data_IF_569517131816
#
_entry.id   IF_569517131816
#
_cell.length_a   1.000
_cell.length_b   1.000
_cell.length_c   1.000
_cell.angle_alpha   90.00
_cell.angle_beta   90.00
_cell.angle_gamma   90.00
#
_symmetry.space_group_name_H-M   'P 1'
#
loop_
_entity.id
_entity.type
_entity.pdbx_description
1 polymer ?
#
# COMPACT_ATOMS: atom_id res chain seq x y z
N UNK A 1 22.62 -7.51 -22.21
CA UNK A 1 21.29 -8.30 -23.19
C UNK A 1 20.53 -8.68 -21.92
N UNK A 2 18.86 -8.16 -21.65
CA UNK A 2 18.41 -8.91 -20.74
C UNK A 2 17.88 -9.79 -21.19
N UNK A 3 17.88 -11.45 -20.30
CA UNK A 3 17.34 -12.61 -20.90
C UNK A 3 15.71 -12.28 -21.38
N UNK A 4 15.24 -12.53 -22.36
CA UNK A 4 13.79 -12.12 -22.54
C UNK A 4 13.36 -13.80 -22.46
N UNK A 5 12.65 -14.76 -21.15
CA UNK A 5 11.82 -15.57 -21.34
C UNK A 5 11.65 -16.00 -19.87
N UNK A 6 11.38 -14.65 -19.12
CA UNK A 6 9.91 -15.66 -18.04
C UNK A 6 8.65 -15.46 -18.69
N UNK A 7 7.53 -16.54 -19.15
CA UNK A 7 6.45 -16.18 -19.37
C UNK A 7 5.52 -15.82 -18.27
N UNK A 8 4.87 -14.72 -18.41
CA UNK A 8 3.74 -14.19 -17.52
C UNK A 8 2.75 -15.16 -16.69
N UNK A 9 3.10 -15.93 -15.43
CA UNK A 9 2.47 -16.36 -14.68
C UNK A 9 1.24 -16.26 -13.94
N UNK A 10 0.25 -16.90 -13.57
CA UNK A 10 -0.80 -16.99 -13.04
C UNK A 10 -0.39 -16.14 -11.22
N UNK A 11 0.72 -16.58 -10.70
CA UNK A 11 1.43 -16.19 -10.04
C UNK A 11 1.91 -14.95 -9.84
N UNK A 12 2.15 -14.36 -10.95
CA UNK A 12 2.83 -12.71 -11.21
C UNK A 12 1.40 -12.31 -11.04
N UNK A 13 0.23 -12.86 -11.64
CA UNK A 13 -1.37 -11.81 -11.86
C UNK A 13 -1.47 -11.78 -10.18
N UNK A 14 -1.66 -12.85 -8.98
CA UNK A 14 -1.48 -12.83 -7.71
C UNK A 14 -1.09 -11.64 -6.96
N UNK A 15 0.11 -11.84 -7.53
CA UNK A 15 0.98 -10.76 -6.56
C UNK A 15 0.55 -9.25 -7.04
N UNK A 16 0.24 -8.82 -8.55
CA UNK A 16 -0.10 -7.37 -8.90
C UNK A 16 -1.31 -7.32 -8.31
N UNK A 17 -2.34 -8.51 -8.60
CA UNK A 17 -3.65 -7.92 -7.34
C UNK A 17 -2.98 -7.76 -6.07
N UNK A 18 -2.87 -8.65 -5.41
CA UNK A 18 -1.96 -8.37 -4.41
C UNK A 18 -1.41 -6.86 -3.82
N UNK A 19 -0.57 -6.80 -4.18
CA UNK A 19 0.18 -5.84 -4.21
C UNK A 19 -0.74 -4.71 -4.01
N UNK A 20 -1.72 -3.96 -5.60
CA UNK A 20 -2.61 -3.31 -5.42
C UNK A 20 -3.86 -3.61 -4.75
N UNK A 21 -3.83 -4.65 -3.99
CA UNK A 21 -5.33 -4.73 -2.85
C UNK A 21 -4.60 -3.93 -1.16
N UNK A 22 -2.91 -4.04 -1.50
CA UNK A 22 -2.61 -3.41 -0.33
C UNK A 22 -2.59 -2.32 -0.50
N UNK A 23 -2.15 -1.39 -1.72
CA UNK A 23 -2.34 -0.05 -2.20
C UNK A 23 -3.92 0.51 -1.99
N UNK A 24 -4.63 -0.27 -1.91
CA UNK A 24 -5.95 0.03 -2.23
C UNK A 24 -6.46 0.25 -0.77
N UNK A 25 -5.88 -0.46 0.15
CA UNK A 25 -6.50 -0.45 1.82
C UNK A 25 -5.82 0.65 1.97
N UNK A 26 -4.54 1.08 1.81
CA UNK A 26 -3.29 2.31 2.44
C UNK A 26 -3.81 3.24 2.03
N UNK A 27 -5.19 3.72 1.38
CA UNK A 27 -5.82 5.06 1.19
C UNK A 27 -5.59 5.50 -0.18
N UNK A 28 -5.12 4.93 -1.06
CA UNK A 28 -4.91 5.24 -2.51
C UNK A 28 -6.46 5.78 -2.83
N UNK A 29 -7.33 5.83 -2.35
CA UNK A 29 -8.71 6.28 -2.57
C UNK A 29 -9.04 7.56 -2.18
N UNK A 30 -8.95 7.77 -0.90
CA UNK A 30 -8.97 9.01 -0.17
C UNK A 30 -7.88 10.14 -0.33
N UNK A 31 -6.78 9.57 -0.41
CA UNK A 31 -5.57 10.78 -0.51
C UNK A 31 -5.71 11.70 -1.78
N UNK A 32 -6.22 10.88 -2.89
CA UNK A 32 -6.21 11.87 -4.39
C UNK A 32 -7.49 12.66 -4.64
N UNK A 33 -8.30 12.34 -3.57
CA UNK A 33 -9.64 13.29 -3.01
C UNK A 33 -9.18 14.24 -2.47
N UNK A 34 -8.19 13.83 -1.46
CA UNK A 34 -8.25 15.59 -0.63
C UNK A 34 -6.63 16.02 -1.00
N UNK A 35 -5.88 15.53 -2.18
CA UNK A 35 -4.95 16.35 -3.09
C UNK A 35 -5.93 16.70 -4.40
N UNK A 36 -6.91 16.15 -4.69
CA UNK A 36 -7.76 17.22 -5.89
C UNK A 36 -8.89 17.94 -5.12
N UNK A 37 -8.85 18.22 -3.75
CA UNK A 37 -9.01 19.57 -3.32
C UNK A 37 -8.30 20.82 -3.13
N UNK A 38 -7.10 20.24 -3.47
CA UNK A 38 -5.51 21.05 -2.94
C UNK A 38 -5.66 22.04 -4.36
N UNK A 39 -6.22 21.38 -5.73
CA UNK A 39 -6.42 22.18 -6.82
C UNK A 39 -5.78 20.91 -7.92
N UNK A 40 -5.67 21.14 -8.86
CA UNK A 40 -5.58 21.11 -10.23
C UNK A 40 -4.32 20.81 -10.38
N UNK A 41 -3.28 21.31 -10.33
CA UNK A 41 -2.07 21.19 -10.64
C UNK A 41 -1.40 20.68 -10.04
N UNK A 42 -1.47 21.20 -8.41
CA UNK A 42 -0.67 19.78 -7.44
C UNK A 42 -1.07 18.44 -8.03
N UNK A 43 -2.32 18.50 -8.01
CA UNK A 43 -2.42 16.62 -8.65
C UNK A 43 -1.87 16.22 -9.95
N UNK A 44 -1.75 16.79 -10.99
CA UNK A 44 -1.37 16.29 -11.76
C UNK A 44 0.52 16.36 -11.94
N UNK A 45 0.95 17.49 -10.69
CA UNK A 45 2.34 17.24 -10.76
C UNK A 45 2.79 15.98 -9.82
N UNK A 46 1.69 16.00 -8.64
CA UNK A 46 1.56 14.58 -7.85
C UNK A 46 1.35 13.28 -8.81
N UNK A 47 0.92 13.11 -9.66
CA UNK A 47 0.17 12.37 -10.05
C UNK A 47 1.85 11.43 -11.18
N UNK A 48 2.46 12.43 -11.85
CA UNK A 48 3.73 12.12 -12.23
C UNK A 48 4.60 11.87 -11.35
N UNK A 49 5.02 12.56 -10.27
CA UNK A 49 5.66 12.19 -9.22
C UNK A 49 5.56 10.80 -8.47
N UNK A 50 4.56 10.59 -7.99
CA UNK A 50 4.12 9.29 -7.19
C UNK A 50 4.94 8.64 -7.94
N UNK A 51 4.58 8.39 -9.29
CA UNK A 51 4.90 7.11 -9.81
C UNK A 51 6.67 6.58 -9.65
N UNK A 52 7.54 7.37 -10.22
CA UNK A 52 8.84 7.03 -9.71
C UNK A 52 9.50 6.93 -8.48
N UNK A 53 8.60 7.94 -7.34
CA UNK A 53 9.00 8.17 -5.96
C UNK A 53 8.57 6.15 -5.73
N UNK A 54 7.36 5.97 -5.60
CA UNK A 54 7.30 4.52 -5.10
C UNK A 54 7.76 3.68 -5.98
N UNK A 55 7.88 3.19 -7.64
CA UNK A 55 8.60 2.46 -7.92
C UNK A 55 9.65 2.31 -8.10
N UNK A 56 10.63 3.36 -7.64
CA UNK A 56 12.40 3.66 -7.34
C UNK A 56 12.42 3.34 -5.90
N UNK A 57 11.43 3.51 -5.09
CA UNK A 57 11.71 2.95 -3.53
C UNK A 57 11.51 1.48 -3.39
N UNK A 58 10.03 1.12 -4.23
CA UNK A 58 9.71 -0.09 -4.13
C UNK A 58 10.84 -1.45 -4.86
N UNK A 59 11.45 -0.95 -5.88
CA UNK A 59 12.21 -1.52 -6.64
C UNK A 59 13.99 -1.67 -6.03
N UNK A 60 14.12 -0.59 -5.23
CA UNK A 60 15.37 -0.53 -4.29
C UNK A 60 15.72 -1.40 -3.34
N UNK A 61 13.99 -1.52 -2.25
CA UNK A 61 13.82 -2.58 -1.89
C UNK A 61 13.73 -3.84 -1.74
N UNK A 62 13.13 -3.96 -2.78
CA UNK A 62 13.22 -5.62 -3.27
C UNK A 62 14.65 -6.02 -3.57
N UNK A 63 15.14 -5.18 -5.01
CA UNK A 63 16.88 -5.65 -4.64
C UNK A 63 17.50 -5.97 -3.71
N UNK A 64 17.51 -4.76 -2.86
CA UNK A 64 17.90 -5.03 -1.53
C UNK A 64 17.84 -6.18 -0.63
N UNK A 65 16.52 -6.37 -0.61
CA UNK A 65 15.92 -7.53 0.39
C UNK A 65 16.55 -8.93 -0.49
N UNK A 66 16.62 -8.72 -2.47
CA UNK A 66 17.16 -9.89 -2.79
C UNK A 66 18.66 -10.40 -2.72
N UNK A 67 19.35 -9.12 -2.65
CA UNK A 67 20.66 -9.01 -2.33
C UNK A 67 21.48 -10.32 -1.49
N UNK A 68 20.82 -10.33 -0.30
CA UNK A 68 21.24 -11.31 1.03
C UNK A 68 21.59 -12.50 0.14
N UNK A 69 22.23 -13.08 1.01
CA UNK A 69 23.15 -14.48 0.95
C UNK A 69 22.16 -15.94 1.73
N UNK A 70 21.43 -14.81 2.29
CA UNK A 70 20.41 -15.70 3.37
C UNK A 70 19.57 -16.50 2.64
N UNK A 71 19.15 -17.87 2.29
CA UNK A 71 17.57 -18.13 1.07
C UNK A 71 16.68 -17.66 1.58
N UNK A 72 16.47 -17.83 3.08
CA UNK A 72 15.35 -17.23 4.00
C UNK A 72 15.59 -15.91 4.96
N UNK A 73 16.39 -14.80 4.62
CA UNK A 73 16.67 -13.90 5.16
C UNK A 73 15.20 -12.82 5.07
N UNK A 74 15.07 -12.27 6.41
CA UNK A 74 13.89 -11.22 6.25
C UNK A 74 15.23 -10.00 6.13
N UNK A 75 13.79 -8.76 6.23
CA UNK A 75 14.55 -7.17 5.89
C UNK A 75 15.61 -7.07 7.24
N UNK A 76 15.17 -7.27 8.41
CA UNK A 76 16.56 -7.41 9.11
C UNK A 76 17.67 -8.25 9.46
N UNK A 77 17.66 -9.26 8.66
CA UNK A 77 18.98 -10.43 8.83
C UNK A 77 19.43 -9.61 7.79
N UNK A 78 19.08 -8.96 5.99
CA UNK A 78 19.89 -8.09 5.34
C UNK A 78 20.68 -7.20 5.51
N UNK A 79 19.86 -6.29 6.16
CA UNK A 79 20.28 -5.28 6.84
C UNK A 79 21.75 -5.73 8.01
N UNK A 80 21.17 -6.70 9.02
CA UNK A 80 22.40 -6.82 9.58
C UNK A 80 23.39 -7.74 8.87
N UNK A 81 23.47 -8.42 7.76
CA UNK A 81 24.43 -8.94 6.71
C UNK A 81 25.09 -7.58 5.66
N UNK A 82 24.29 -6.82 5.33
CA UNK A 82 25.32 -5.82 4.88
C UNK A 82 26.02 -4.63 5.56
N UNK A 83 25.04 -3.91 6.93
CA UNK A 83 25.85 -3.08 7.43
C UNK A 83 26.12 -3.54 8.84
N UNK A 84 25.85 -4.69 9.66
CA UNK A 84 26.65 -5.31 10.47
C UNK A 84 25.73 -5.28 11.80
N UNK A 85 26.03 -5.94 13.12
CA UNK A 85 25.02 -6.35 14.09
C UNK A 85 24.22 -4.69 14.48
N UNK A 86 25.23 -3.86 14.80
CA UNK A 86 25.38 -2.55 15.93
C UNK A 86 24.20 -1.70 14.58
N UNK A 87 24.53 -1.20 13.17
CA UNK A 87 23.52 -0.85 12.03
C UNK A 87 22.50 -1.60 12.22
N UNK A 88 22.76 -2.83 11.99
CA UNK A 88 21.01 -3.78 11.97
C UNK A 88 20.19 -3.35 12.85
N UNK A 89 20.64 -3.52 13.81
CA UNK A 89 19.68 -3.26 14.97
C UNK A 89 19.05 -1.47 14.83
N UNK A 90 19.87 -0.27 14.97
CA UNK A 90 19.46 0.33 14.90
C UNK A 90 18.47 0.76 13.40
N UNK A 91 18.82 0.54 12.77
CA UNK A 91 17.78 0.47 11.00
C UNK A 91 16.79 -0.53 11.33
N UNK A 92 16.33 -1.58 11.94
CA UNK A 92 15.43 -2.62 12.43
C UNK A 92 14.37 -2.05 13.29
N UNK A 93 15.07 -1.10 14.60
CA UNK A 93 14.19 -0.49 15.07
C UNK A 93 13.30 0.73 13.96
N UNK A 94 14.23 1.46 13.56
CA UNK A 94 13.25 2.29 12.70
C UNK A 94 12.70 1.68 11.63
N UNK A 95 12.91 0.51 10.98
CA UNK A 95 12.19 -0.13 10.33
C UNK A 95 10.66 -0.56 11.36
N UNK A 96 10.59 -1.16 12.37
CA UNK A 96 9.36 -1.10 13.70
C UNK A 96 8.63 0.13 13.98
N UNK A 97 9.37 1.06 14.47
CA UNK A 97 8.91 2.52 14.45
C UNK A 97 8.22 3.02 12.96
N UNK A 98 8.67 2.57 11.91
CA UNK A 98 7.48 3.05 10.10
C UNK A 98 6.53 2.55 10.23
N UNK A 99 6.56 1.06 10.83
CA UNK A 99 5.22 -0.02 10.42
C UNK A 99 4.25 0.21 11.91
N UNK A 100 4.94 0.37 13.02
CA UNK A 100 3.91 0.09 14.02
C UNK A 100 3.23 1.13 13.94
N UNK A 101 2.86 2.53 14.05
CA UNK A 101 1.97 3.29 13.81
C UNK A 101 1.06 3.20 12.94
N UNK A 102 1.75 2.87 11.72
CA UNK A 102 0.79 2.51 10.87
C UNK A 102 -0.80 1.61 10.81
N UNK A 103 0.08 0.60 11.93
CA UNK A 103 -0.86 -0.45 12.08
C UNK A 103 -1.68 0.07 13.31
N UNK A 104 -1.40 1.24 14.18
CA UNK A 104 -2.15 1.08 14.83
C UNK A 104 -3.47 2.50 14.21
N UNK A 105 -2.64 3.27 13.17
CA UNK A 105 -4.09 4.32 12.83
C UNK A 105 -4.65 3.19 11.72
N UNK A 106 -4.29 1.91 10.92
CA UNK A 106 -5.25 0.45 10.32
C UNK A 106 -6.63 0.60 11.63
N UNK A 107 -5.77 -0.07 12.87
CA UNK A 107 -6.69 -0.39 13.62
C UNK A 107 -7.75 0.31 14.43
N UNK A 108 -7.50 2.06 14.56
CA UNK A 108 -8.21 2.98 14.75
C UNK A 108 -9.48 3.50 13.63
N UNK A 109 -8.59 3.25 12.27
CA UNK A 109 -9.38 3.63 11.43
C UNK A 109 -10.74 2.49 10.89
N UNK A 110 -10.62 1.50 10.99
CA UNK A 110 -11.45 0.19 11.01
C UNK A 110 -12.30 0.36 12.13
N UNK A 111 -11.88 0.80 13.04
CA UNK A 111 -12.69 0.53 14.35
C UNK A 111 -14.08 2.01 14.12
N UNK A 112 -13.71 3.04 13.74
CA UNK A 112 -13.84 4.06 13.18
C UNK A 112 -14.92 4.08 12.32
N UNK A 113 -14.35 3.57 10.93
CA UNK A 113 -15.55 3.19 9.84
C UNK A 113 -16.72 1.88 9.97
N UNK A 114 -16.52 1.22 11.21
CA UNK A 114 -17.49 0.48 11.37
C UNK A 114 -18.24 0.88 12.71
N UNK A 115 -17.87 1.63 13.44
CA UNK A 115 -18.85 2.74 14.34
C UNK A 115 -19.62 3.38 13.28
N UNK A 116 -18.96 4.27 12.24
CA UNK A 116 -19.43 5.13 11.70
C UNK A 116 -20.70 4.62 10.98
N UNK A 117 -20.47 2.92 10.42
CA UNK A 117 -21.53 2.57 9.57
C UNK A 117 -22.43 2.05 10.30
N UNK A 118 -22.39 1.35 11.48
CA UNK A 118 -23.30 1.11 12.61
C UNK A 118 -24.42 2.17 12.64
N UNK A 119 -23.36 3.41 12.82
CA UNK A 119 -24.62 4.34 13.29
C UNK A 119 -24.90 4.99 12.63
N UNK A 120 -24.74 5.24 11.14
CA UNK A 120 -25.17 6.18 10.21
C UNK A 120 -25.96 5.78 9.19
N UNK A 121 -25.71 4.36 8.76
CA UNK A 121 -26.12 3.34 8.32
C UNK A 121 -27.45 2.45 8.49
N UNK A 122 -26.99 1.56 9.83
CA UNK A 122 -27.71 0.51 10.35
C UNK A 122 -28.27 0.69 11.19
N UNK A 123 -28.45 2.31 11.69
CA UNK A 123 -29.12 2.79 13.10
C UNK A 123 -29.46 2.26 14.13
N UNK A 124 -27.72 1.35 14.05
CA UNK A 124 -27.43 0.92 16.05
C UNK A 124 -26.82 1.90 16.51
N UNK A 125 -27.02 1.47 17.98
CA UNK A 125 -26.50 2.19 18.75
C UNK A 125 -24.85 2.04 19.09
N UNK A 126 -23.83 2.98 19.42
CA UNK A 126 -22.69 3.40 19.13
C UNK A 126 -22.05 2.25 20.35
N UNK A 127 -20.95 1.57 19.83
CA UNK A 127 -20.61 0.23 20.91
C UNK A 127 -19.56 1.24 21.97
N UNK A 128 -19.24 0.89 23.25
CA UNK A 128 -17.95 0.76 23.47
C UNK A 128 -16.78 0.77 22.43
N UNK A 129 -15.83 1.97 22.51
CA UNK A 129 -14.59 1.41 21.19
C UNK A 129 -13.45 0.65 21.71
N UNK A 130 -13.31 0.50 23.16
CA UNK A 130 -12.59 -0.52 23.65
C UNK A 130 -13.04 -2.14 23.48
N UNK A 131 -14.55 -2.54 23.01
CA UNK A 131 -15.06 -3.44 23.01
C UNK A 131 -14.79 -3.57 21.57
N UNK A 132 -15.87 -2.76 20.84
CA UNK A 132 -15.98 -2.77 19.50
C UNK A 132 -14.04 -2.95 18.48
N UNK A 133 -12.99 -2.22 18.97
CA UNK A 133 -11.97 -2.29 18.68
C UNK A 133 -11.41 -3.56 18.82
N UNK A 134 -11.46 -4.27 20.05
CA UNK A 134 -11.38 -5.31 20.49
C UNK A 134 -11.53 -6.50 19.91
N UNK A 135 -12.75 -6.24 19.85
CA UNK A 135 -13.74 -7.52 18.66
C UNK A 135 -13.14 -7.49 17.19
N UNK A 136 -12.58 -6.34 16.48
CA UNK A 136 -12.51 -6.25 15.53
C UNK A 136 -10.90 -6.51 15.24
N UNK A 137 -10.42 -6.39 16.27
CA UNK A 137 -9.13 -6.85 15.82
C UNK A 137 -9.10 -8.46 16.84
N UNK A 138 -9.32 -8.70 16.83
CA UNK A 138 -9.65 -10.07 17.14
C UNK A 138 -10.14 -11.02 16.20
N UNK A 139 -11.27 -10.53 15.39
CA UNK A 139 -11.66 -11.19 14.28
C UNK A 139 -10.73 -10.96 12.73
N UNK A 140 -9.92 -9.46 13.07
CA UNK A 140 -8.77 -9.48 11.62
C UNK A 140 -7.57 -10.82 12.36
N UNK A 141 -7.00 -11.12 13.73
CA UNK A 141 -6.64 -12.23 14.15
C UNK A 141 -6.79 -13.39 13.75
N UNK A 142 -7.81 -13.48 13.86
CA UNK A 142 -8.49 -14.61 13.55
C UNK A 142 -8.49 -15.34 12.34
N UNK A 143 -8.84 -14.36 11.23
CA UNK A 143 -8.78 -13.99 9.85
C UNK A 143 -7.04 -14.38 9.38
N UNK A 144 -6.15 -14.14 9.82
CA UNK A 144 -4.99 -14.25 9.59
C UNK A 144 -4.36 -15.72 9.99
N UNK A 145 -4.86 -16.02 10.77
CA UNK A 145 -4.49 -17.21 11.25
C UNK A 145 -4.90 -18.69 11.08
N UNK A 146 -6.33 -18.57 10.16
CA UNK A 146 -7.28 -19.20 9.36
C UNK A 146 -6.53 -19.85 7.92
N UNK A 147 -5.29 -19.15 7.66
CA UNK A 147 -4.54 -19.51 6.40
C UNK A 147 -4.60 -18.51 5.29
N UNK A 148 -3.27 -18.82 4.23
CA UNK A 148 -3.16 -17.77 3.28
C UNK A 148 -4.83 -17.76 2.59
N UNK A 149 -5.39 -19.13 1.91
CA UNK A 149 -6.53 -18.90 1.44
C UNK A 149 -7.50 -18.33 1.58
N UNK A 150 -7.77 -18.52 3.14
CA UNK A 150 -8.69 -17.54 3.91
C UNK A 150 -8.46 -15.99 3.52
N UNK A 151 -7.71 -15.86 4.07
CA UNK A 151 -6.69 -14.16 3.97
C UNK A 151 -6.96 -13.94 2.40
N UNK A 152 -7.01 -14.53 1.57
CA UNK A 152 -6.74 -13.72 0.13
C UNK A 152 -8.20 -13.95 -0.01
N UNK A 153 -9.12 -14.79 0.33
CA UNK A 153 -10.40 -15.46 -0.17
C UNK A 153 -10.87 -13.42 0.44
N UNK A 154 -11.02 -13.42 1.87
CA UNK A 154 -11.40 -12.40 2.62
C UNK A 154 -10.99 -11.04 1.94
N UNK A 155 -9.67 -10.72 1.79
CA UNK A 155 -9.37 -9.57 0.91
C UNK A 155 -10.15 -9.51 -0.72
N UNK A 156 -10.19 -10.42 -1.31
CA UNK A 156 -11.03 -9.96 -2.69
C UNK A 156 -12.29 -10.17 -2.69
N UNK A 157 -13.18 -10.17 -1.21
CA UNK A 157 -14.56 -10.33 -1.38
C UNK A 157 -15.28 -8.77 -0.93
N UNK A 158 -13.62 -8.12 0.05
CA UNK A 158 -13.63 -6.77 0.54
C UNK A 158 -13.35 -5.57 -0.64
N UNK A 159 -12.44 -6.18 -2.12
CA UNK A 159 -11.71 -5.27 -2.63
C UNK A 159 -12.28 -5.59 -4.25
N UNK A 160 -13.15 -6.39 -4.63
CA UNK A 160 -13.68 -6.57 -5.89
C UNK A 160 -15.08 -5.52 -5.65
N UNK A 161 -15.86 -5.80 -4.77
CA UNK A 161 -17.23 -4.71 -4.84
C UNK A 161 -16.66 -3.52 -4.73
N UNK A 162 -15.62 -3.14 -4.24
CA UNK A 162 -15.02 -1.40 -3.99
C UNK A 162 -14.96 -1.20 -4.87
N UNK A 163 -13.87 -2.14 -6.20
CA UNK A 163 -13.38 -1.38 -7.13
C UNK A 163 -14.40 -1.09 -7.93
N UNK A 164 -15.89 -3.00 -8.39
CA UNK A 164 -16.78 -2.05 -9.08
C UNK A 164 -17.77 -1.12 -8.53
N UNK A 165 -18.05 -0.98 -7.41
CA UNK A 165 -18.81 0.54 -6.93
C UNK A 165 -17.75 1.86 -7.20
N UNK A 166 -16.70 1.85 -7.11
CA UNK A 166 -15.63 3.04 -7.66
C UNK A 166 -15.87 3.16 -9.01
N UNK A 167 -15.45 1.94 -9.55
CA UNK A 167 -15.70 2.41 -11.55
C UNK A 167 -17.24 2.84 -11.70
N UNK A 168 -18.56 2.03 -11.27
CA UNK A 168 -19.91 2.22 -11.56
C UNK A 168 -19.70 3.88 -11.11
N UNK A 169 -19.41 4.81 -9.68
CA UNK A 169 -19.51 6.13 -9.09
C UNK A 169 -18.85 6.82 -10.26
N UNK A 170 -17.50 6.42 -11.02
CA UNK A 170 -16.95 7.26 -11.85
C UNK A 170 -17.84 7.37 -13.19
N UNK A 171 -18.27 6.68 -13.60
CA UNK A 171 -19.25 6.22 -14.67
C UNK A 171 -20.00 7.49 -14.51
N UNK A 172 -21.06 7.14 -13.30
CA UNK A 172 -22.48 7.61 -13.29
C UNK A 172 -22.00 9.19 -12.82
N UNK A 173 -20.99 9.58 -12.62
CA UNK A 173 -20.23 11.55 -11.83
C UNK A 173 -20.32 11.83 -13.42
N UNK A 174 -19.79 11.10 -14.18
CA UNK A 174 -19.38 11.96 -15.49
C UNK A 174 -20.26 13.05 -16.07
N UNK A 175 -21.89 12.68 -16.24
CA UNK A 175 -22.52 13.97 -16.42
C UNK A 175 -22.17 15.05 -15.25
N UNK A 176 -22.12 14.98 -14.21
CA UNK A 176 -21.36 15.65 -13.27
C UNK A 176 -19.95 16.66 -13.18
N UNK A 177 -19.08 16.00 -14.22
CA UNK A 177 -18.13 16.49 -14.05
C UNK A 177 -18.04 17.76 -14.80
N UNK A 178 -17.41 19.04 -13.76
CA UNK A 178 -17.16 20.50 -14.25
C UNK A 178 -15.78 20.69 -14.83
N UNK A 179 -15.25 21.33 -15.37
CA UNK A 179 -14.13 21.52 -16.05
C UNK A 179 -12.96 22.43 -14.92
N UNK A 180 -12.16 21.94 -14.43
CA UNK A 180 -11.33 22.15 -13.22
C UNK A 180 -10.80 23.62 -13.61
N UNK A 181 -10.92 24.45 -12.69
CA UNK A 181 -10.14 25.66 -12.48
C UNK A 181 -8.68 25.52 -12.84
N UNK A 182 -8.52 25.98 -14.08
CA UNK A 182 -6.91 25.86 -14.76
C UNK A 182 -6.06 27.30 -14.69
N UNK A 183 -6.24 27.99 -13.40
CA UNK A 183 -5.36 29.06 -13.38
C UNK A 183 -4.06 28.60 -13.33
N UNK A 184 -3.49 29.78 -13.22
CA UNK A 184 -1.82 29.79 -12.95
C UNK A 184 -1.47 29.43 -11.06
N UNK A 185 -1.76 28.67 -10.41
CA UNK A 185 -1.56 28.48 -8.70
C UNK A 185 -0.47 29.51 -8.58
N UNK A 186 -0.72 30.26 -7.42
CA UNK A 186 0.04 30.86 -6.65
C UNK A 186 1.39 30.06 -6.47
N UNK A 187 2.51 30.30 -6.13
CA UNK A 187 3.46 29.37 -6.47
C UNK A 187 4.05 29.06 -4.62
N UNK A 188 3.58 30.21 -3.82
CA UNK A 188 3.84 30.10 -2.76
C UNK A 188 3.04 28.59 -2.04
N UNK A 189 1.76 29.52 -2.29
CA UNK A 189 0.37 28.16 -2.27
C UNK A 189 0.94 26.46 -2.88
N UNK A 190 1.09 26.81 -4.16
CA UNK A 190 1.83 25.62 -5.01
C UNK A 190 2.71 24.57 -4.03
N UNK A 191 3.83 25.43 -4.08
CA UNK A 191 5.00 24.56 -3.38
C UNK A 191 4.70 24.12 -1.62
N UNK A 192 3.70 24.47 -0.79
CA UNK A 192 3.59 24.04 0.48
C UNK A 192 2.39 23.41 0.40
N UNK A 193 1.36 23.12 -0.65
CA UNK A 193 0.63 22.23 -1.17
C UNK A 193 1.21 20.85 -1.74
N UNK A 194 2.29 21.10 -2.08
CA UNK A 194 3.01 20.16 -2.63
C UNK A 194 4.00 19.51 -1.60
N UNK A 195 4.44 20.11 -0.63
CA UNK A 195 4.99 19.82 0.68
C UNK A 195 4.53 18.49 1.40
N UNK A 196 3.24 18.88 1.28
CA UNK A 196 2.48 18.47 2.65
C UNK A 196 1.70 17.44 2.15
N UNK A 197 1.92 17.12 0.28
CA UNK A 197 1.40 16.25 -0.34
C UNK A 197 2.16 14.73 -0.73
N UNK A 198 3.53 14.99 -0.47
CA UNK A 198 4.59 14.55 -0.65
C UNK A 198 4.50 12.85 0.23
N UNK A 199 4.70 13.70 1.44
CA UNK A 199 4.26 12.42 2.80
C UNK A 199 3.47 11.75 2.37
N UNK A 200 2.18 12.60 2.79
CA UNK A 200 0.63 11.83 2.25
C UNK A 200 0.82 10.56 0.99
N UNK A 201 1.31 11.01 -0.03
CA UNK A 201 1.41 10.19 -1.06
C UNK A 201 2.72 8.97 -1.37
N UNK A 202 3.27 9.57 -0.33
CA UNK A 202 4.60 8.35 0.19
C UNK A 202 3.75 7.26 1.08
N UNK A 203 3.93 7.92 2.14
CA UNK A 203 2.24 6.99 3.12
C UNK A 203 1.48 6.09 2.27
N UNK A 204 0.68 6.19 1.51
CA UNK A 204 -0.37 5.68 0.69
C UNK A 204 0.30 5.01 -0.14
N UNK A 205 1.52 4.92 -0.57
CA UNK A 205 1.27 4.01 -1.48
C UNK A 205 2.96 3.31 -0.26
N UNK A 206 3.05 3.29 -0.15
CA UNK A 206 4.34 2.76 0.78
C UNK A 206 3.28 1.34 1.43
N UNK A 207 4.01 -0.06 0.66
CA UNK A 207 4.11 -1.04 1.42
C UNK A 207 5.58 -1.68 1.69
N UNK A 208 6.53 -0.97 1.98
CA UNK A 208 7.79 -1.57 2.11
C UNK A 208 7.83 -2.68 3.13
N UNK A 209 6.43 -3.60 4.03
CA UNK A 209 6.54 -4.71 4.30
C UNK A 209 6.40 -5.42 3.84
N UNK A 210 4.74 -5.61 2.92
CA UNK A 210 4.63 -6.29 1.78
C UNK A 210 5.04 -6.50 0.35
N UNK A 211 6.44 -5.57 0.09
CA UNK A 211 7.56 -5.47 -0.82
C UNK A 211 8.31 -6.23 -0.02
N UNK A 212 9.15 -6.39 1.30
CA UNK A 212 9.50 -7.15 1.67
C UNK A 212 8.91 -8.83 1.59
N UNK A 213 8.25 -8.73 2.09
CA UNK A 213 7.59 -10.18 1.57
C UNK A 213 7.24 -10.85 0.66
N UNK A 214 6.94 -10.23 -0.16
CA UNK A 214 7.18 -10.12 -1.74
C UNK A 214 7.94 -10.46 -2.58
N UNK A 215 9.44 -10.06 -1.88
CA UNK A 215 11.15 -10.35 -2.60
C UNK A 215 11.58 -11.33 -2.09
N UNK A 216 10.87 -11.65 -0.55
CA UNK A 216 11.20 -13.34 -0.23
C UNK A 216 10.53 -14.53 -0.89
N UNK A 217 8.71 -14.03 -1.26
CA UNK A 217 8.61 -15.14 -1.98
C UNK A 217 9.01 -15.14 -3.56
N UNK A 218 9.24 -14.10 -4.20
CA UNK A 218 9.50 -13.85 -5.34
C UNK A 218 11.14 -14.80 -5.30
N UNK A 219 12.29 -14.94 -4.46
CA UNK A 219 13.24 -15.60 -4.02
C UNK A 219 12.81 -17.29 -4.21
N UNK A 220 12.21 -17.23 -3.45
CA UNK A 220 11.73 -18.89 -3.69
C UNK A 220 11.05 -19.51 -4.64
N UNK A 221 10.42 -18.61 -5.62
CA UNK A 221 10.04 -19.45 -6.38
C UNK A 221 10.04 -19.32 -7.49
N UNK A 222 11.35 -18.17 -8.18
CA UNK A 222 12.05 -17.76 -9.23
C UNK A 222 13.27 -18.24 -9.04
N UNK A 223 14.05 -18.36 -7.84
CA UNK A 223 15.52 -18.37 -8.05
C UNK A 223 16.42 -17.24 -8.11
N UNK A 224 17.62 -17.18 -9.10
CA UNK A 224 18.24 -16.73 -9.73
C UNK A 224 17.23 -15.22 -10.27
N UNK A 225 16.01 -15.69 -11.14
CA UNK A 225 15.62 -14.66 -11.97
C UNK A 225 14.33 -13.69 -10.98
N UNK A 226 14.57 -14.13 -9.51
CA UNK A 226 13.68 -12.93 -8.88
C UNK A 226 13.69 -11.89 -8.71
N UNK A 227 14.82 -11.28 -9.31
CA UNK A 227 15.19 -9.56 -9.00
C UNK A 227 14.38 -9.32 -10.56
N UNK A 228 14.67 -9.71 -11.84
CA UNK A 228 14.44 -9.74 -13.00
C UNK A 228 12.78 -9.25 -12.81
N UNK A 229 11.79 -10.74 -12.25
CA UNK A 229 10.47 -11.14 -12.23
C UNK A 229 10.31 -9.86 -11.13
N UNK A 230 10.43 -9.38 -10.18
CA UNK A 230 10.32 -8.09 -9.04
C UNK A 230 10.12 -6.98 -9.95
N UNK A 231 11.17 -6.97 -10.52
CA UNK A 231 11.07 -5.40 -11.06
C UNK A 231 9.73 -5.63 -12.27
N UNK A 232 9.36 -6.58 -13.35
CA UNK A 232 8.56 -6.77 -13.58
C UNK A 232 7.46 -6.87 -13.46
N UNK A 233 6.76 -7.34 -12.70
CA UNK A 233 5.89 -7.49 -11.21
C UNK A 233 5.48 -6.20 -10.76
N UNK A 234 6.50 -5.29 -10.41
CA UNK A 234 6.77 -4.18 -9.84
C UNK A 234 6.27 -2.70 -10.66
N UNK A 235 6.48 -3.26 -11.82
CA UNK A 235 6.14 -1.78 -13.06
C UNK A 235 4.42 -1.70 -13.05
N UNK A 236 4.05 -3.28 -13.05
CA UNK A 236 2.69 -3.41 -13.73
C UNK A 236 1.50 -2.38 -12.21
#
# INVERSE_FOLDING_TARGET
ELNTTTSWSKHDTHWVLSLFGTAVGAGILFLPINLGIGGFWPLVAMAFLAFPMTYLAHRGLARFVLSSKIKNADFTDVVEEHFGAKAGRSISLLYFLSIFPILLIYGVGITNTVDSFMVNQAGMEALPRELLSGVLVFALIAIMMAGEKVMLRAFAVMVYPLVAILAFLSFYLMPNWTMPVLDTPDMGAFASTMWLAVPVVIFSFSHAAAISSFANVQRRHYGDDADAKAELILRR
#
